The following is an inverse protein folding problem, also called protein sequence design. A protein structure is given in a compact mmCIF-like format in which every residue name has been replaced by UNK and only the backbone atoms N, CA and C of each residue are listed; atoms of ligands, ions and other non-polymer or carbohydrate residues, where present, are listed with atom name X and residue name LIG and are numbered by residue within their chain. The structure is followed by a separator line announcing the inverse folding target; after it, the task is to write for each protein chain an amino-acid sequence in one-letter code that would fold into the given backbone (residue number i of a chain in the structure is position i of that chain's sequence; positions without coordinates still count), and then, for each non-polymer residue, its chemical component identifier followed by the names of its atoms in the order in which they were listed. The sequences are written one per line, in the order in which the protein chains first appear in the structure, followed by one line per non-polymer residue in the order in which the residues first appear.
data_IF_281108155560
#
_entry.id   IF_281108155560
#
_cell.length_a   1.000
_cell.length_b   1.000
_cell.length_c   1.000
_cell.angle_alpha   90.00
_cell.angle_beta   90.00
_cell.angle_gamma   90.00
#
_symmetry.space_group_name_H-M   'P 1'
#
loop_
_entity.id
_entity.type
_entity.pdbx_description
1 polymer ?
#
# COMPACT_ATOMS: atom_id res chain seq x y z
N UNK A 1 -12.47 6.22 2.07
CA UNK A 1 -11.06 6.61 1.52
C UNK A 1 -10.48 5.52 1.57
N UNK A 2 -9.40 6.25 2.96
CA UNK A 2 -7.78 5.64 2.86
C UNK A 2 -7.67 3.97 3.11
N UNK A 3 -9.27 3.74 4.32
CA UNK A 3 -9.05 2.12 4.22
C UNK A 3 -9.29 1.55 3.14
N UNK A 4 -10.05 1.86 2.77
CA UNK A 4 -10.67 0.97 0.63
C UNK A 4 -9.31 1.12 -0.03
N UNK A 5 -7.94 2.18 0.17
CA UNK A 5 -6.75 1.88 -0.81
C UNK A 5 -6.00 1.14 0.12
N UNK A 6 -5.85 0.94 1.22
CA UNK A 6 -4.74 -0.41 1.37
C UNK A 6 -5.23 -1.82 1.24
N UNK A 7 -7.32 -1.73 1.19
CA UNK A 7 -7.52 -2.98 0.99
C UNK A 7 -7.33 -3.46 -0.57
N UNK A 8 -7.51 -2.55 -0.93
CA UNK A 8 -7.31 -2.71 -2.53
C UNK A 8 -6.26 -2.96 -3.31
N UNK A 9 -5.07 -2.18 -2.23
CA UNK A 9 -3.60 -2.76 -2.86
C UNK A 9 -2.82 -3.65 -1.95
N UNK A 10 -3.97 -4.49 -1.21
CA UNK A 10 -3.57 -5.72 -0.57
C UNK A 10 -4.42 -7.43 -1.36
N UNK A 11 -4.97 -6.43 -1.54
CA UNK A 11 -5.90 -7.32 -3.19
C UNK A 11 -5.15 -7.56 -4.25
N UNK A 12 -4.88 -6.65 -4.30
CA UNK A 12 -4.13 -6.50 -5.96
C UNK A 12 -2.84 -6.81 -6.13
N UNK A 13 -2.44 -6.11 -5.04
CA UNK A 13 -0.58 -5.98 -5.19
C UNK A 13 0.22 -5.94 -4.29
N UNK A 14 0.01 -6.85 -3.16
CA UNK A 14 0.46 -7.43 -1.88
C UNK A 14 1.05 -8.67 -3.12
N UNK A 15 2.91 -8.47 -2.81
CA UNK A 15 3.71 -9.62 -3.25
C UNK A 15 4.64 -9.72 -2.87
N UNK A 16 5.78 -10.30 -2.46
CA UNK A 16 7.02 -10.69 -2.58
C UNK A 16 8.08 -11.51 -3.50
N UNK A 17 9.39 -11.44 -3.53
CA UNK A 17 9.82 -12.24 -4.39
C UNK A 17 11.01 -13.12 -3.63
N UNK A 18 10.09 -14.63 -4.07
CA UNK A 18 10.89 -15.86 -3.46
C UNK A 18 11.59 -16.63 -4.56
N UNK A 19 12.79 -16.91 -4.41
CA UNK A 19 13.42 -17.60 -5.50
C UNK A 19 13.73 -17.24 -7.07
N UNK A 20 13.38 -16.00 -6.93
CA UNK A 20 13.35 -14.86 -8.13
C UNK A 20 12.14 -14.93 -8.79
N UNK A 21 11.28 -15.42 -7.95
CA UNK A 21 9.75 -15.49 -8.49
C UNK A 21 9.17 -14.30 -7.85
N UNK A 22 8.02 -14.02 -8.52
CA UNK A 22 7.24 -12.87 -7.80
C UNK A 22 5.59 -13.75 -7.78
N UNK A 23 5.67 -13.33 -5.80
CA UNK A 23 4.61 -14.60 -5.56
C UNK A 23 3.57 -13.66 -4.73
N UNK A 24 1.78 -13.72 -4.60
CA UNK A 24 1.34 -12.96 -4.27
C UNK A 24 1.77 -13.21 -2.83
N UNK A 25 1.37 -12.37 -1.35
CA UNK A 25 1.25 -12.74 0.02
C UNK A 25 -0.09 -12.66 0.19
N UNK A 26 -0.65 -11.57 -0.09
CA UNK A 26 -2.16 -11.40 0.02
C UNK A 26 -2.58 -10.06 1.73
N UNK A 27 -1.31 -9.94 1.98
CA UNK A 27 -1.36 -9.34 3.46
C UNK A 27 -0.42 -7.96 3.37
N UNK A 28 -0.86 -6.80 3.58
CA UNK A 28 0.19 -5.61 3.80
C UNK A 28 -0.40 -4.94 5.03
N UNK A 29 0.72 -4.66 5.97
CA UNK A 29 1.02 -3.68 6.89
C UNK A 29 1.49 -2.10 6.64
N UNK A 30 -0.02 -1.26 7.80
CA UNK A 30 0.62 -0.22 6.78
C UNK A 30 -0.13 0.81 8.05
N UNK A 31 0.57 2.36 8.52
CA UNK A 31 0.38 3.28 9.29
C UNK A 31 -0.28 4.29 8.83
N UNK A 32 -0.84 4.66 8.99
CA UNK A 32 -1.51 5.97 8.55
C UNK A 32 -1.49 7.42 9.21
N UNK A 33 -0.81 8.16 8.87
CA UNK A 33 -1.04 9.50 9.40
C UNK A 33 -1.43 11.26 8.77
N UNK A 34 -2.58 11.39 9.58
CA UNK A 34 -3.58 12.20 8.55
C UNK A 34 -2.55 14.03 9.13
N UNK A 35 -2.79 14.82 8.04
CA UNK A 35 -1.98 15.80 8.12
C UNK A 35 -3.12 16.86 7.37
N UNK A 36 -3.37 18.08 7.80
CA UNK A 36 -4.35 19.10 7.04
C UNK A 36 -3.74 20.26 6.46
N UNK A 37 -2.00 20.46 6.54
CA UNK A 37 -1.59 21.51 5.80
C UNK A 37 -0.68 21.76 4.80
N UNK A 38 -0.84 22.13 3.96
CA UNK A 38 0.53 22.12 2.52
C UNK A 38 1.78 22.82 3.90
N UNK A 39 2.99 22.48 2.31
CA UNK A 39 3.82 22.97 3.13
C UNK A 39 4.14 24.64 3.02
N UNK A 40 3.46 25.53 2.18
CA UNK A 40 2.96 26.83 2.28
C UNK A 40 2.38 27.09 3.83
N UNK A 41 1.51 26.35 4.26
CA UNK A 41 0.95 26.73 5.31
C UNK A 41 -0.62 26.69 5.22
N UNK A 42 -0.95 26.23 3.69
CA UNK A 42 -2.28 26.42 3.33
C UNK A 42 -3.37 24.82 3.70
N UNK A 43 -4.23 25.01 4.10
CA UNK A 43 -5.59 23.82 4.52
C UNK A 43 -5.56 22.80 2.67
N UNK A 44 -4.49 21.69 3.86
CA UNK A 44 -4.55 20.95 3.00
C UNK A 44 -5.07 19.48 3.00
N UNK A 45 -6.06 18.81 3.06
CA UNK A 45 -6.41 17.78 3.92
C UNK A 45 -5.35 16.27 3.24
N UNK A 46 -4.45 15.41 3.70
CA UNK A 46 -3.84 14.61 2.81
C UNK A 46 -3.60 13.22 4.06
N UNK A 47 -3.26 11.95 3.53
CA UNK A 47 -3.26 11.05 4.86
C UNK A 47 -1.38 10.48 4.41
N UNK A 48 -0.85 9.62 4.99
CA UNK A 48 0.15 9.31 4.58
C UNK A 48 0.12 7.83 5.28
N UNK A 49 0.04 7.35 3.82
CA UNK A 49 -0.33 5.96 3.91
C UNK A 49 1.36 5.26 4.05
N UNK A 50 1.96 4.65 5.37
CA UNK A 50 3.08 4.28 5.10
C UNK A 50 3.04 2.51 5.39
N UNK A 51 3.62 1.82 3.79
CA UNK A 51 3.73 0.52 3.74
C UNK A 51 4.37 -0.28 4.32
N UNK A 52 4.91 -1.32 5.34
CA UNK A 52 5.52 -1.54 5.49
C UNK A 52 6.69 -2.74 5.01
N UNK A 53 7.76 -2.91 4.68
CA UNK A 53 8.66 -3.46 3.61
C UNK A 53 8.59 -4.77 4.28
N UNK A 54 7.12 -5.63 4.98
CA UNK A 54 7.53 -7.07 5.41
C UNK A 54 6.32 -7.02 4.93
N UNK A 55 5.83 -8.45 4.26
CA UNK A 55 4.59 -9.38 3.83
C UNK A 55 5.19 -11.04 4.34
N UNK A 56 3.95 -11.33 4.88
CA UNK A 56 3.93 -13.13 4.90
C UNK A 56 3.96 -13.87 3.96
N UNK A 57 4.55 -14.68 3.71
CA UNK A 57 3.99 -15.94 2.86
C UNK A 57 3.34 -16.66 3.02
N UNK A 58 2.97 -18.03 2.31
CA UNK A 58 2.04 -18.75 3.45
C UNK A 58 2.35 -19.66 3.94
N UNK A 59 3.55 -19.48 4.56
CA UNK A 59 4.45 -20.45 5.29
C UNK A 59 4.58 -19.44 6.96
N UNK A 60 4.01 -18.33 6.71
CA UNK A 60 4.10 -17.44 7.79
C UNK A 60 5.51 -16.47 7.87
N UNK A 61 6.17 -17.05 6.63
CA UNK A 61 7.83 -16.20 7.12
C UNK A 61 8.23 -15.28 6.20
N UNK A 62 8.21 -13.77 7.13
CA UNK A 62 8.32 -12.65 6.56
C UNK A 62 9.28 -12.26 5.61
N UNK A 63 8.89 -11.58 4.53
CA UNK A 63 9.38 -11.08 3.27
C UNK A 63 9.51 -10.17 3.23
N UNK A 64 10.44 -9.69 2.08
CA UNK A 64 10.28 -8.01 1.56
C UNK A 64 9.13 -7.84 0.94
N UNK A 65 8.03 -6.64 0.90
CA UNK A 65 7.93 -6.36 -0.44
C UNK A 65 8.17 -6.09 -1.60
N UNK A 66 7.20 -6.82 -2.75
CA UNK A 66 7.83 -5.86 -3.76
C UNK A 66 6.82 -5.09 -4.67
N UNK A 67 7.63 -3.91 -4.83
CA UNK A 67 6.84 -3.10 -4.95
C UNK A 67 6.22 -2.75 -6.44
N UNK A 68 6.47 -3.95 -7.08
CA UNK A 68 6.59 -3.40 -8.72
C UNK A 68 4.64 -3.45 -9.00
N UNK A 69 4.21 -4.89 -8.54
CA UNK A 69 2.92 -4.09 -8.04
C UNK A 69 2.07 -2.84 -7.34
N UNK A 70 2.88 -2.25 -6.79
CA UNK A 70 2.28 -1.55 -5.93
C UNK A 70 2.07 -0.13 -6.84
N UNK A 71 2.96 0.00 -7.53
CA UNK A 71 3.83 0.67 -8.44
C UNK A 71 2.94 1.02 -9.67
N UNK A 72 2.49 -0.14 -10.29
CA UNK A 72 1.52 -0.43 -11.22
C UNK A 72 0.25 -0.25 -10.97
N UNK A 73 -0.58 -0.38 -9.83
CA UNK A 73 -1.47 -0.15 -9.25
C UNK A 73 -1.75 0.86 -8.64
N UNK A 74 -0.75 2.17 -8.53
CA UNK A 74 -0.85 3.39 -8.18
C UNK A 74 -1.87 4.21 -8.43
N UNK A 75 -2.12 4.70 -9.80
CA UNK A 75 -2.89 4.91 -10.77
C UNK A 75 -4.51 4.71 -10.56
N UNK A 76 -4.95 3.26 -10.17
CA UNK A 76 -5.98 2.72 -10.10
C UNK A 76 -6.34 3.19 -8.60
N UNK A 77 -5.25 2.78 -7.16
CA UNK A 77 -5.57 2.99 -5.66
C UNK A 77 -6.24 4.54 -5.73
N UNK A 78 -5.77 5.29 -6.73
CA UNK A 78 -5.53 6.67 -6.60
C UNK A 78 -7.17 7.01 -6.94
N UNK A 79 -7.75 6.33 -8.09
CA UNK A 79 -9.18 6.28 -8.46
C UNK A 79 -10.03 5.76 -7.24
N UNK A 80 -9.38 5.05 -6.62
CA UNK A 80 -9.98 4.43 -5.51
C UNK A 80 -10.31 5.17 -3.97
N UNK A 81 -9.59 6.28 -4.05
CA UNK A 81 -9.62 7.13 -2.87
C UNK A 81 -10.19 8.41 -3.26
N UNK A 82 -10.56 8.60 -4.42
CA UNK A 82 -11.88 9.29 -5.36
C UNK A 82 -13.12 8.82 -5.42
N UNK A 83 -13.57 7.98 -5.42
CA UNK A 83 -14.70 7.47 -5.73
C UNK A 83 -15.11 6.25 -4.63
N UNK A 84 -14.83 6.52 -3.02
CA UNK A 84 -15.80 6.01 -2.41
C UNK A 84 -16.07 6.69 -1.42
#
# INVERSE_FOLDING_TARGET
AVQAVIDYLEKHAAQARINGQYVKTGNLTAAAFDHVASRAGDPQKHTHLIISNVTLDKDGIARSVSNEQLLKYRRAADAVYHNV
#
